data_IF_788369436144
#
_entry.id   IF_788369436144
#
_cell.length_a   1.000
_cell.length_b   1.000
_cell.length_c   1.000
_cell.angle_alpha   90.00
_cell.angle_beta   90.00
_cell.angle_gamma   90.00
#
_symmetry.space_group_name_H-M   'P 1'
#
loop_
_entity.id
_entity.type
_entity.pdbx_description
1 polymer ?
#
# COMPACT_ATOMS: atom_id res chain seq x y z
N UNK A 1 -1.81 -5.35 5.62
CA UNK A 1 -1.16 -5.74 4.35
C UNK A 1 -0.46 -4.54 3.72
N UNK A 2 0.09 -3.70 4.54
CA UNK A 2 0.83 -2.48 4.07
C UNK A 2 2.21 -2.66 4.73
N UNK A 5 1.88 -2.39 -1.60
CA UNK A 5 1.17 -1.84 -2.79
C UNK A 5 0.94 -0.34 -2.51
N UNK A 6 0.73 0.37 -3.59
CA UNK A 6 0.76 1.87 -3.70
C UNK A 6 -0.58 2.44 -3.27
N UNK A 7 -1.49 1.53 -3.09
CA UNK A 7 -2.86 1.92 -2.69
C UNK A 7 -3.22 2.05 -1.20
N UNK A 8 -2.21 2.03 -0.35
CA UNK A 8 -2.46 2.18 1.11
C UNK A 8 -2.75 3.67 1.35
#
# INVERSE_FOLDING_TARGET
>A
GCXXEPWCX
#
